data_IF_374722121156
#
_entry.id   IF_374722121156
#
_cell.length_a   1.000
_cell.length_b   1.000
_cell.length_c   1.000
_cell.angle_alpha   90.00
_cell.angle_beta   90.00
_cell.angle_gamma   90.00
#
_symmetry.space_group_name_H-M   'P 1'
#
loop_
_entity.id
_entity.type
_entity.pdbx_description
1 polymer ?
#
# COMPACT_ATOMS: atom_id res chain seq x y z
N UNK A 1 -4.24 -3.31 -19.50
CA UNK A 1 -3.19 -2.77 -19.03
C UNK A 1 -4.16 -2.21 -18.26
N UNK A 2 -3.35 -2.10 -16.61
CA UNK A 2 -3.70 -1.05 -15.29
C UNK A 2 -3.42 0.05 -16.08
N UNK A 3 -4.76 0.84 -15.33
CA UNK A 3 -4.68 2.22 -15.37
C UNK A 3 -3.33 3.58 -14.93
N UNK A 4 -3.11 4.27 -14.83
CA UNK A 4 -1.84 5.28 -14.33
C UNK A 4 -2.00 5.23 -12.95
N UNK A 5 -3.34 5.23 -12.65
CA UNK A 5 -3.77 5.40 -10.66
C UNK A 5 -2.77 3.87 -10.05
N UNK A 6 -3.50 3.02 -10.77
CA UNK A 6 -3.54 1.65 -10.35
C UNK A 6 -2.29 1.23 -10.86
N UNK A 7 -0.91 1.92 -11.78
CA UNK A 7 0.43 1.18 -11.78
C UNK A 7 1.11 2.46 -10.71
N UNK A 8 0.63 3.70 -10.59
CA UNK A 8 1.08 4.30 -9.44
C UNK A 8 0.92 3.63 -7.74
N UNK A 9 -0.24 3.32 -7.52
CA UNK A 9 -0.47 2.62 -6.21
C UNK A 9 0.31 1.19 -5.97
N UNK A 10 0.43 0.71 -7.24
CA UNK A 10 1.20 -0.74 -7.12
C UNK A 10 2.66 -0.33 -6.96
N UNK A 11 3.42 0.49 -7.53
CA UNK A 11 4.42 1.16 -7.15
C UNK A 11 4.77 1.41 -5.98
N UNK A 12 4.06 2.41 -5.52
CA UNK A 12 3.36 3.11 -3.99
C UNK A 12 3.24 1.33 -2.52
N UNK A 13 3.00 0.24 -3.04
CA UNK A 13 3.14 -0.60 -2.60
C UNK A 13 4.00 -1.30 -2.59
N UNK A 14 5.34 -1.79 -3.35
CA UNK A 14 6.51 -1.77 -3.63
C UNK A 14 7.56 -1.50 -3.39
N UNK A 15 7.78 0.25 -2.69
CA UNK A 15 7.82 0.94 -1.78
C UNK A 15 7.83 0.84 -0.42
N UNK A 16 6.97 0.03 -0.10
CA UNK A 16 6.39 0.07 1.47
C UNK A 16 8.11 -0.58 2.76
N UNK A 17 7.68 -0.12 3.66
CA UNK A 17 9.59 -0.44 4.06
C UNK A 17 10.70 -0.23 3.38
N UNK A 18 10.83 0.57 2.47
CA UNK A 18 11.42 1.14 1.52
C UNK A 18 11.84 3.21 1.91
N UNK A 19 10.59 3.24 2.01
CA UNK A 19 10.37 4.57 1.96
C UNK A 19 9.69 5.18 3.60
N UNK A 20 9.95 6.29 4.03
CA UNK A 20 9.30 6.32 5.58
C UNK A 20 7.46 6.15 5.14
N UNK A 21 7.54 5.72 6.24
CA UNK A 21 5.72 5.37 6.27
C UNK A 21 4.39 6.85 6.62
N UNK A 22 5.53 7.29 6.80
CA UNK A 22 5.25 9.37 6.80
C UNK A 22 4.90 9.87 5.33
N UNK A 23 5.82 9.38 4.69
CA UNK A 23 5.67 9.45 3.06
C UNK A 23 4.43 8.43 2.54
N UNK A 24 4.36 7.56 3.01
CA UNK A 24 4.16 6.60 1.61
C UNK A 24 2.91 7.31 2.34
N UNK A 25 2.20 7.16 3.21
CA UNK A 25 0.77 7.45 3.79
C UNK A 25 0.21 8.75 2.98
N UNK A 26 1.05 9.92 2.99
CA UNK A 26 0.71 10.85 1.91
C UNK A 26 0.44 10.88 0.55
N UNK A 27 1.58 10.44 0.54
CA UNK A 27 1.26 9.92 -1.20
C UNK A 27 0.29 8.72 -1.97
N UNK A 28 0.13 8.28 -0.84
CA UNK A 28 -1.65 7.38 -1.30
C UNK A 28 -2.39 8.21 -1.16
N UNK A 29 -2.78 8.62 0.09
CA UNK A 29 -3.80 10.08 0.10
C UNK A 29 -4.03 11.14 -0.92
N UNK A 30 -3.08 11.51 -1.50
CA UNK A 30 -3.13 12.35 -2.69
C UNK A 30 -2.97 11.27 -3.84
N UNK A 31 -2.61 10.15 -4.13
CA UNK A 31 -3.36 9.71 -4.93
C UNK A 31 -4.76 8.90 -4.98
N UNK A 32 -5.40 8.99 -4.10
CA UNK A 32 -7.09 8.75 -3.66
C UNK A 32 -7.68 10.23 -3.74
N UNK A 33 -7.06 11.17 -3.93
CA UNK A 33 -7.53 12.38 -4.20
C UNK A 33 -7.44 13.30 -5.86
N UNK A 34 -6.61 12.01 -6.48
CA UNK A 34 -6.46 12.70 -7.74
C UNK A 34 -5.13 13.02 -8.31
N UNK A 35 -4.44 13.33 -7.29
CA UNK A 35 -3.09 13.81 -6.93
C UNK A 35 -1.83 13.12 -7.97
N UNK A 36 -2.22 12.58 -8.62
CA UNK A 36 -1.63 12.23 -10.15
C UNK A 36 0.03 12.60 -10.23
N UNK A 37 -0.44 13.69 -11.05
CA UNK A 37 0.48 14.82 -11.43
C UNK A 37 1.36 15.18 -10.09
N UNK A 38 1.02 15.54 -8.87
CA UNK A 38 2.03 15.81 -7.82
C UNK A 38 2.64 14.68 -7.22
N UNK A 39 2.31 12.97 -7.51
CA UNK A 39 3.46 12.22 -7.07
C UNK A 39 4.24 12.12 -8.27
N UNK A 40 3.85 12.10 -9.40
CA UNK A 40 4.98 12.20 -10.99
C UNK A 40 5.86 13.56 -10.25
N UNK A 41 5.86 14.19 -9.95
CA UNK A 41 6.58 15.09 -9.71
C UNK A 41 7.44 14.47 -7.98
N UNK A 42 6.96 14.09 -7.36
CA UNK A 42 7.36 13.70 -6.08
C UNK A 42 7.76 12.83 -5.74
N UNK A 43 7.68 11.23 -6.29
CA UNK A 43 8.20 10.20 -6.29
C UNK A 43 9.26 10.17 -6.70
N UNK A 44 9.42 10.32 -8.10
CA UNK A 44 11.07 10.07 -8.11
C UNK A 44 12.11 11.11 -6.92
N UNK A 45 11.30 11.96 -7.08
CA UNK A 45 12.65 13.27 -6.06
C UNK A 45 13.10 12.50 -4.43
N UNK A 46 11.82 11.79 -3.89
CA UNK A 46 12.24 11.09 -2.79
C UNK A 46 12.75 9.77 -2.82
N UNK A 47 12.61 9.24 -4.02
CA UNK A 47 13.93 7.81 -4.61
C UNK A 47 14.90 8.31 -4.38
N UNK A 48 15.68 9.49 -5.01
CA UNK A 48 16.85 10.56 -4.71
C UNK A 48 17.14 10.81 -3.49
N UNK A 49 16.37 10.91 -2.41
CA UNK A 49 16.51 11.23 -1.96
C UNK A 49 17.41 10.60 -0.54
N UNK A 50 16.14 9.24 -0.60
CA UNK A 50 16.22 8.08 0.00
C UNK A 50 17.22 6.83 -0.28
N UNK A 51 17.65 7.51 -1.34
CA UNK A 51 18.81 6.24 -2.27
C UNK A 51 17.93 4.66 -2.67
N UNK A 52 16.58 4.90 -2.83
CA UNK A 52 16.22 4.32 -3.11
C UNK A 52 15.98 3.63 -5.05
N UNK A 53 16.99 2.71 -5.27
CA UNK A 53 16.78 2.19 -6.85
C UNK A 53 15.60 1.21 -6.83
N UNK A 54 14.97 0.95 -8.32
CA UNK A 54 14.16 0.26 -8.15
C UNK A 54 14.43 -0.79 -9.73
N UNK A 55 13.62 -1.84 -9.69
CA UNK A 55 14.27 -2.95 -10.44
C UNK A 55 13.18 -2.74 -11.90
N UNK A 56 13.69 -3.52 -12.64
CA UNK A 56 13.14 -2.87 -14.14
C UNK A 56 11.27 -2.87 -14.08
N UNK A 57 10.68 -3.93 -13.42
CA UNK A 57 9.40 -4.30 -13.54
C UNK A 57 8.66 -2.48 -12.58
N UNK A 58 9.89 -2.34 -10.94
CA UNK A 58 9.14 -0.65 -10.96
C UNK A 58 9.65 0.30 -11.40
N UNK A 59 10.52 0.10 -12.25
CA UNK A 59 10.89 1.09 -13.21
C UNK A 59 9.87 1.31 -14.36
N UNK A 60 8.77 0.54 -15.01
CA UNK A 60 8.07 0.22 -15.55
C UNK A 60 6.76 0.44 -14.87
N UNK A 61 6.68 0.40 -13.73
CA UNK A 61 5.16 1.16 -13.37
C UNK A 61 5.84 2.45 -12.99
N UNK A 62 6.63 3.16 -12.64
CA UNK A 62 6.68 4.51 -12.47
C UNK A 62 6.24 5.10 -13.84
N UNK A 63 7.22 4.36 -15.06
CA UNK A 63 7.08 4.95 -16.25
C UNK A 63 5.76 4.74 -16.58
N UNK A 64 4.51 4.20 -16.20
CA UNK A 64 3.28 3.96 -16.43
C UNK A 64 1.96 5.14 -15.62
N UNK A 65 2.42 5.40 -14.38
CA UNK A 65 2.27 5.94 -13.76
C UNK A 65 2.79 7.72 -14.03
N UNK A 66 3.49 8.33 -14.76
CA UNK A 66 4.34 9.38 -14.76
C UNK A 66 4.60 9.63 -16.08
N UNK A 67 4.71 8.86 -17.12
CA UNK A 67 4.67 9.05 -18.56
C UNK A 67 6.22 8.57 -18.67
N UNK A 68 6.29 8.26 -20.11
CA UNK A 68 7.91 7.91 -20.55
C UNK A 68 8.41 9.16 -21.05
N UNK A 69 8.29 10.00 -20.81
CA UNK A 69 8.81 11.57 -21.30
C UNK A 69 9.76 12.22 -19.75
N UNK A 70 8.90 11.26 -18.79
CA UNK A 70 9.28 12.22 -17.23
C UNK A 70 10.94 12.00 -17.24
N UNK A 71 11.51 13.83 -17.18
CA UNK A 71 13.05 13.88 -16.86
C UNK A 71 13.46 13.24 -16.11
N UNK A 72 13.33 12.94 -14.69
CA UNK A 72 13.62 11.99 -13.27
C UNK A 72 13.54 10.48 -13.94
N UNK A 73 12.90 9.94 -14.73
CA UNK A 73 13.11 8.63 -15.09
C UNK A 73 14.26 8.16 -14.80
N UNK A 74 15.27 8.88 -15.56
CA UNK A 74 16.25 8.00 -15.85
C UNK A 74 17.33 8.38 -14.83
N UNK A 75 16.92 9.13 -13.94
CA UNK A 75 17.65 9.51 -12.96
C UNK A 75 17.52 8.62 -11.57
N UNK A 76 16.48 8.09 -11.31
CA UNK A 76 16.19 6.72 -10.30
C UNK A 76 17.14 5.72 -10.70
N UNK A 77 17.90 5.41 -9.31
CA UNK A 77 18.78 4.50 -9.20
C UNK A 77 18.23 3.24 -9.89
N UNK A 78 19.05 2.30 -10.63
CA UNK A 78 18.77 0.97 -10.94
C UNK A 78 18.43 -0.24 -9.57
N UNK A 79 17.89 -1.54 -9.39
CA UNK A 79 18.03 -2.06 -8.43
C UNK A 79 18.00 -3.39 -9.08
N UNK A 80 18.94 -4.50 -8.83
CA UNK A 80 19.11 -5.56 -9.23
C UNK A 80 18.39 -6.99 -8.96
N UNK A 81 17.88 -6.57 -7.28
CA UNK A 81 16.71 -7.57 -7.09
C UNK A 81 16.00 -6.85 -6.11
N UNK A 82 14.66 -7.25 -6.02
CA UNK A 82 13.64 -6.83 -4.81
C UNK A 82 14.57 -6.75 -3.69
N UNK A 83 14.17 -5.86 -2.48
CA UNK A 83 14.37 -5.89 -1.62
C UNK A 83 13.53 -6.68 -0.45
N UNK A 84 14.32 -7.55 0.10
CA UNK A 84 13.88 -8.08 0.96
C UNK A 84 13.63 -7.53 2.43
N UNK A 85 12.16 -7.80 2.96
CA UNK A 85 12.02 -6.70 4.19
C UNK A 85 12.55 -6.95 5.45
N UNK A 86 13.19 -5.96 6.40
CA UNK A 86 14.15 -6.83 7.58
C UNK A 86 13.55 -6.23 9.00
N UNK A 87 12.08 -6.65 8.65
CA UNK A 87 11.22 -6.10 9.62
C UNK A 87 10.21 -7.56 9.78
N UNK A 88 10.05 -8.00 11.11
CA UNK A 88 9.10 -9.13 11.81
C UNK A 88 7.89 -8.51 11.88
N UNK A 89 6.91 -8.86 11.03
CA UNK A 89 5.46 -8.36 11.59
C UNK A 89 4.67 -9.49 12.43
N UNK A 90 4.18 -9.05 13.55
CA UNK A 90 3.71 -9.63 14.48
C UNK A 90 2.27 -9.61 14.68
N UNK A 91 1.18 -10.21 15.40
CA UNK A 91 -0.06 -10.20 14.94
C UNK A 91 -0.23 -9.43 16.64
N UNK A 92 -1.07 -8.24 16.78
CA UNK A 92 -1.94 -8.02 17.88
C UNK A 92 -2.29 -8.94 18.70
N UNK A 93 -2.83 -7.79 19.75
CA UNK A 93 -4.06 -8.50 20.65
C UNK A 93 -4.92 -8.53 20.33
N UNK A 94 -5.49 -9.99 19.88
CA UNK A 94 -7.38 -10.31 19.95
C UNK A 94 -8.05 -9.07 19.84
N UNK A 95 -7.84 -8.27 20.53
CA UNK A 95 -8.94 -7.03 21.53
C UNK A 95 -9.34 -6.55 19.94
N UNK A 96 -10.21 -6.33 19.51
CA UNK A 96 -10.87 -5.44 18.49
C UNK A 96 -11.06 -4.08 19.01
N UNK A 97 -10.27 -2.85 19.04
CA UNK A 97 -10.43 -1.63 19.42
C UNK A 97 -12.12 -1.02 18.11
N UNK A 98 -12.02 -0.13 18.61
CA UNK A 98 -12.59 1.36 17.60
C UNK A 98 -12.09 1.47 16.16
N UNK A 99 -10.90 2.12 15.87
CA UNK A 99 -10.94 1.70 14.90
C UNK A 99 -10.51 0.98 14.08
N UNK A 100 -10.47 -0.38 14.68
CA UNK A 100 -10.56 -1.65 13.78
C UNK A 100 -11.91 -1.72 13.10
N UNK A 101 -12.95 -1.60 14.53
CA UNK A 101 -14.33 -2.00 13.76
C UNK A 101 -14.39 -0.33 13.06
N UNK A 102 -14.01 0.33 13.01
CA UNK A 102 -14.39 1.48 11.83
C UNK A 102 -13.70 0.93 10.32
N UNK A 103 -13.19 0.58 10.11
CA UNK A 103 -12.14 -0.42 9.40
C UNK A 103 -12.75 -1.25 8.49
N UNK A 104 -13.18 -2.30 9.42
CA UNK A 104 -13.41 -3.07 9.20
C UNK A 104 -15.13 -2.81 8.51
N UNK A 105 -16.23 -2.26 8.89
CA UNK A 105 -17.15 -1.48 8.05
C UNK A 105 -16.98 -0.95 6.73
N UNK A 106 -15.90 -0.14 6.69
CA UNK A 106 -15.84 0.65 5.45
C UNK A 106 -15.61 -1.00 4.31
N UNK A 107 -14.82 -1.34 4.54
CA UNK A 107 -13.99 -2.72 3.83
C UNK A 107 -15.30 -3.55 3.51
N UNK A 108 -16.07 -4.48 4.27
CA UNK A 108 -17.15 -5.09 4.49
C UNK A 108 -18.09 -4.48 3.40
N UNK A 109 -18.16 -2.99 3.20
CA UNK A 109 -19.22 -2.06 2.47
C UNK A 109 -18.45 -1.82 0.98
N UNK A 110 -17.28 -2.49 0.57
CA UNK A 110 -16.26 -1.78 -0.44
C UNK A 110 -16.24 -3.32 -1.40
N UNK A 111 -17.08 -2.78 -2.34
CA UNK A 111 -16.70 -3.66 -3.55
C UNK A 111 -15.25 -4.47 -3.70
N UNK A 112 -15.51 -5.92 -4.23
CA UNK A 112 -13.87 -6.52 -4.77
C UNK A 112 -12.99 -6.94 -2.80
N UNK A 113 -13.53 -6.48 -2.32
CA UNK A 113 -12.95 -6.60 -0.54
C UNK A 113 -13.13 -8.35 -0.30
N UNK A 114 -12.52 -8.66 0.18
CA UNK A 114 -12.07 -10.08 0.11
C UNK A 114 -11.27 -10.54 1.70
N UNK A 115 -10.73 -10.04 2.11
CA UNK A 115 -10.08 -9.84 3.41
C UNK A 115 -9.30 -9.03 4.00
N UNK A 116 -9.83 -8.57 5.30
CA UNK A 116 -9.22 -7.12 6.09
C UNK A 116 -8.06 -8.34 6.94
N UNK A 117 -7.24 -8.26 7.06
CA UNK A 117 -6.14 -8.79 8.20
C UNK A 117 -5.60 -7.05 9.04
N UNK A 118 -5.09 -7.78 10.37
CA UNK A 118 -4.27 -6.90 11.00
C UNK A 118 -2.63 -7.15 11.46
N UNK A 119 -1.90 -6.42 11.14
CA UNK A 119 -0.21 -6.94 12.11
C UNK A 119 0.50 -5.52 12.83
N UNK A 120 1.55 -5.79 13.42
CA UNK A 120 2.18 -4.87 14.16
C UNK A 120 3.60 -4.99 13.56
N UNK A 121 4.66 -3.97 13.31
CA UNK A 121 5.43 -3.85 13.10
C UNK A 121 6.28 -2.70 13.28
N UNK A 122 7.43 -3.49 14.46
CA UNK A 122 7.73 -2.77 15.50
C UNK A 122 6.11 -2.27 16.48
N UNK A 123 6.04 -0.74 16.50
CA UNK A 123 4.97 -0.18 17.02
C UNK A 123 4.20 0.14 15.88
N UNK A 124 4.10 -0.18 14.81
CA UNK A 124 3.23 0.96 13.87
C UNK A 124 2.15 -0.42 13.80
N UNK A 125 1.00 0.08 13.82
CA UNK A 125 -0.35 -0.57 13.13
C UNK A 125 -0.11 -0.73 11.78
N UNK A 126 -0.31 -1.87 10.70
CA UNK A 126 -0.28 -2.64 9.90
C UNK A 126 -1.68 -2.95 9.60
N UNK A 127 -2.53 -2.13 8.59
CA UNK A 127 -3.79 -2.86 7.88
C UNK A 127 -3.47 -3.48 6.64
N UNK A 128 -4.14 -4.33 6.55
CA UNK A 128 -4.19 -5.09 5.04
C UNK A 128 -5.50 -5.25 4.55
N UNK A 129 -5.78 -5.21 3.60
CA UNK A 129 -6.94 -5.38 2.69
C UNK A 129 -6.37 -5.92 1.46
N UNK A 130 -6.88 -7.23 1.25
CA UNK A 130 -6.76 -8.05 0.07
C UNK A 130 -8.52 -7.82 -0.65
N UNK A 131 -7.45 -7.62 -1.99
CA UNK A 131 -8.79 -7.34 -3.30
C UNK A 131 -9.44 -5.81 -3.01
N UNK A 132 -10.24 -5.40 -3.68
CA UNK A 132 -11.51 -4.14 -3.75
C UNK A 132 -11.05 -3.83 -5.45
N UNK A 133 -12.05 -3.09 -5.50
CA UNK A 133 -11.95 -2.23 -6.52
C UNK A 133 -11.37 -1.09 -6.30
N UNK A 134 -10.53 -0.40 -7.50
CA UNK A 134 -9.81 0.77 -7.31
C UNK A 134 -9.20 1.10 -5.63
N UNK A 135 -8.35 0.57 -5.46
CA UNK A 135 -7.47 0.13 -4.11
C UNK A 135 -7.11 1.35 -3.56
N UNK A 136 -6.78 2.36 -4.40
CA UNK A 136 -6.09 3.35 -4.02
C UNK A 136 -6.86 4.40 -3.31
N UNK A 137 -8.30 4.41 -3.44
CA UNK A 137 -9.20 5.14 -3.45
C UNK A 137 -9.32 4.62 -1.61
N UNK A 138 -9.72 3.52 -1.97
CA UNK A 138 -10.21 2.54 -0.54
C UNK A 138 -8.89 2.64 0.28
N UNK A 139 -7.61 2.40 -0.30
CA UNK A 139 -6.64 2.78 1.01
C UNK A 139 -6.10 4.16 1.81
N UNK A 140 -7.01 5.27 0.35
CA UNK A 140 -6.42 7.04 0.95
C UNK A 140 -7.90 7.00 2.13
N UNK A 141 -8.94 6.33 2.04
CA UNK A 141 -10.16 6.63 2.73
C UNK A 141 -9.62 5.65 4.01
N UNK A 142 -9.37 4.33 4.16
CA UNK A 142 -9.13 4.27 4.89
C UNK A 142 -8.18 5.01 6.27
N UNK A 143 -7.37 5.10 5.32
CA UNK A 143 -5.90 6.23 5.78
C UNK A 143 -6.43 7.25 6.50
N UNK A 144 -7.71 7.94 6.06
CA UNK A 144 -8.16 9.04 6.77
C UNK A 144 -9.19 8.61 8.09
N UNK A 145 -9.69 8.28 7.94
CA UNK A 145 -10.74 7.17 9.11
C UNK A 145 -9.42 7.05 10.25
N UNK A 146 -8.27 6.19 10.22
CA UNK A 146 -7.22 6.09 11.35
C UNK A 146 -6.77 7.22 11.36
N UNK A 147 -6.77 7.98 10.90
CA UNK A 147 -6.25 9.84 11.16
C UNK A 147 -6.92 10.35 12.45
N UNK A 148 -8.63 10.36 11.89
CA UNK A 148 -9.21 10.43 12.68
C UNK A 148 -9.80 10.03 14.09
N UNK A 149 -9.20 8.87 14.02
CA UNK A 149 -8.86 7.90 15.40
C UNK A 149 -7.62 8.19 16.00
N UNK A 150 -6.42 8.87 15.41
CA UNK A 150 -5.62 9.61 16.37
C UNK A 150 -4.13 9.08 15.78
N UNK A 151 -4.49 7.86 14.47
CA UNK A 151 -2.87 7.49 14.00
C UNK A 151 -2.74 8.84 12.88
N UNK A 152 -1.26 8.90 13.54
CA UNK A 152 -0.26 10.25 12.70
C UNK A 152 0.13 9.64 11.12
N UNK A 153 0.11 8.50 11.29
CA UNK A 153 1.19 7.45 10.42
C UNK A 153 0.28 6.23 9.88
N UNK A 154 -0.87 6.30 9.32
CA UNK A 154 -1.37 5.29 8.96
C UNK A 154 -1.22 4.54 8.25
N UNK A 155 -0.65 3.52 8.51
CA UNK A 155 0.20 1.95 7.26
C UNK A 155 -0.89 1.51 6.98
N UNK A 156 -1.65 1.80 5.77
CA UNK A 156 -2.77 1.01 5.07
C UNK A 156 -2.46 0.64 3.88
N UNK A 157 -2.08 -0.72 3.45
CA UNK A 157 -1.77 -1.30 2.59
C UNK A 157 -2.83 -2.22 1.85
N UNK A 158 -3.55 -1.70 0.80
CA UNK A 158 -4.83 -2.49 -0.10
C UNK A 158 -4.21 -3.05 -1.34
N UNK A 159 -3.90 -4.33 -1.26
CA UNK A 159 -3.71 -5.53 -2.29
C UNK A 159 -4.87 -5.24 -3.65
N UNK A 160 -4.13 -5.31 -4.98
CA UNK A 160 -5.02 -5.59 -5.80
C UNK A 160 -5.36 -6.68 -6.08
N UNK A 161 -6.67 -7.50 -6.25
CA UNK A 161 -7.71 -8.26 -6.09
C UNK A 161 -6.42 -9.60 -7.04
N UNK A 162 -5.71 -9.60 -7.76
CA UNK A 162 -4.86 -10.13 -8.69
C UNK A 162 -3.06 -10.18 -8.48
N UNK A 163 -2.64 -10.79 -8.65
CA UNK A 163 -1.08 -10.80 -8.72
C UNK A 163 -0.59 -11.23 -7.60
N UNK A 164 0.78 -11.50 -7.57
CA UNK A 164 1.78 -11.84 -6.59
C UNK A 164 1.78 -10.61 -5.68
N UNK A 165 1.17 -10.56 -3.86
CA UNK A 165 2.05 -9.73 -3.29
C UNK A 165 3.70 -9.53 -3.39
N UNK A 166 4.23 -8.29 -3.08
CA UNK A 166 5.11 -7.70 -2.92
C UNK A 166 5.98 -8.89 -1.44
N UNK A 167 7.21 -8.99 -1.38
CA UNK A 167 8.02 -9.96 -0.30
C UNK A 167 7.34 -9.13 1.05
N UNK A 168 7.83 -7.71 1.15
CA UNK A 168 6.89 -7.07 2.00
C UNK A 168 5.90 -7.63 3.06
N UNK A 169 4.74 -7.77 1.60
CA UNK A 169 3.38 -7.91 1.65
C UNK A 169 3.23 -9.52 1.95
N UNK A 170 3.68 -10.39 1.43
CA UNK A 170 3.52 -11.70 1.87
C UNK A 170 3.89 -11.87 3.42
N UNK A 171 5.10 -11.32 4.11
CA UNK A 171 5.63 -11.51 5.07
C UNK A 171 4.44 -10.66 5.88
N UNK A 172 4.19 -9.67 5.82
CA UNK A 172 3.29 -8.48 6.83
C UNK A 172 1.76 -10.05 6.46
N UNK A 173 1.69 -10.64 5.32
CA UNK A 173 0.48 -11.44 5.49
C UNK A 173 0.30 -12.56 6.42
N UNK A 174 1.67 -13.32 6.56
CA UNK A 174 2.29 -14.58 7.45
C UNK A 174 1.82 -13.74 8.80
N UNK A 175 2.41 -12.87 9.28
CA UNK A 175 2.27 -12.24 10.30
C UNK A 175 1.14 -11.88 11.16
N UNK A 176 -0.17 -12.03 10.10
CA UNK A 176 -1.09 -11.03 10.56
C UNK A 176 -2.25 -11.78 11.09
N UNK A 177 -2.86 -10.97 11.71
CA UNK A 177 -4.19 -11.55 12.24
C UNK A 177 -5.14 -11.20 11.70
N UNK A 178 -6.32 -12.51 11.02
CA UNK A 178 -7.36 -11.94 9.91
C UNK A 178 -8.70 -10.99 11.10
N UNK A 179 -8.72 -10.11 10.98
CA UNK A 179 -10.01 -9.55 11.27
C UNK A 179 -11.77 -9.77 10.45
N UNK A 180 -11.47 -10.75 9.15
CA UNK A 180 -12.61 -10.29 8.68
C UNK A 180 -12.12 -11.33 6.97
N UNK A 181 -12.97 -11.98 6.59
CA UNK A 181 -13.10 -12.79 5.26
C UNK A 181 -14.36 -12.60 4.79
N UNK A 182 -14.51 -12.30 3.48
CA UNK A 182 -16.01 -12.60 2.91
C UNK A 182 -16.09 -13.75 2.68
N UNK A 183 -17.78 -13.89 2.78
CA UNK A 183 -18.17 -15.39 2.43
C UNK A 183 -18.63 -16.06 1.22
N UNK A 184 -18.30 -15.10 0.25
CA UNK A 184 -18.56 -14.91 -1.12
C UNK A 184 -17.05 -16.01 -1.45
N UNK A 185 -16.16 -16.46 -0.51
CA UNK A 185 -14.85 -17.21 -1.20
C UNK A 185 -14.76 -18.93 -0.25
N UNK A 186 -16.11 -18.93 0.11
CA UNK A 186 -16.43 -20.23 1.22
C UNK A 186 -17.73 -21.07 0.26
N UNK A 187 -18.30 -20.56 -1.28
CA UNK A 187 -18.60 -21.35 -1.70
C UNK A 187 -17.98 -21.81 -3.49
N UNK A 188 -16.55 -21.95 -3.28
CA UNK A 188 -16.07 -21.99 -4.70
C UNK A 188 -15.21 -23.33 -4.44
#
# INVERSE_FOLDING_TARGET
>A
MTGPDAACHELLLRLAGRLPDELLWRMRDWLADGGREVLGATVPRELLRHRVGLTDDERGLLEAAVGSTHPLLDAVLPASAPHEPPAAFRPGDRTVDTPALAVLAVVRSHPGCVELRQCWRGSQRVVLVLGAERPWELAGTLQRLLRAHGDRTPCVEVLPPHGEPPAYHQAAIIGSAPLWRSAALVGA
#
